data_IF_337929285212
#
_entry.id   IF_337929285212
#
_cell.length_a   1.000
_cell.length_b   1.000
_cell.length_c   1.000
_cell.angle_alpha   90.00
_cell.angle_beta   90.00
_cell.angle_gamma   90.00
#
_symmetry.space_group_name_H-M   'P 1'
#
loop_
_entity.id
_entity.type
_entity.pdbx_description
1 polymer ?
#
# COMPACT_ATOMS: atom_id res chain seq x y z
N UNK A 1 -15.71 13.54 0.48
CA UNK A 1 -14.52 12.26 0.23
C UNK A 1 -13.32 12.90 -0.86
N UNK A 2 -11.95 12.86 -0.48
CA UNK A 2 -10.74 12.71 -1.35
C UNK A 2 -10.82 11.49 -2.10
N UNK A 3 -9.93 12.00 -3.31
CA UNK A 3 -9.66 11.18 -4.52
C UNK A 3 -9.13 9.83 -3.67
N UNK A 4 -8.28 9.63 -3.31
CA UNK A 4 -7.49 8.67 -2.77
C UNK A 4 -8.98 7.65 -1.82
N UNK A 5 -9.37 8.56 -0.87
CA UNK A 5 -10.60 7.93 0.24
C UNK A 5 -11.66 6.85 -0.72
N UNK A 6 -11.97 7.76 -1.88
CA UNK A 6 -12.93 7.39 -3.24
C UNK A 6 -12.59 5.85 -3.65
N UNK A 7 -11.13 6.56 -4.29
CA UNK A 7 -10.11 5.18 -4.85
C UNK A 7 -10.15 3.59 -3.97
N UNK A 8 -9.64 3.57 -2.73
CA UNK A 8 -9.46 3.07 -1.37
C UNK A 8 -11.10 2.39 -1.06
N UNK A 9 -12.35 3.35 -1.50
CA UNK A 9 -13.24 2.49 -1.60
C UNK A 9 -13.73 1.85 -1.98
N UNK A 10 -13.28 2.27 -3.63
CA UNK A 10 -13.95 1.92 -4.94
C UNK A 10 -12.88 0.44 -5.58
N UNK A 11 -11.49 0.14 -4.66
CA UNK A 11 -10.89 -1.37 -4.48
C UNK A 11 -11.70 -1.85 -3.96
N UNK A 12 -11.90 -1.07 -2.52
CA UNK A 12 -12.80 -2.31 -1.57
C UNK A 12 -14.12 -2.38 -1.91
N UNK A 13 -14.60 -1.85 -2.53
CA UNK A 13 -16.24 -2.95 -3.29
C UNK A 13 -15.40 -3.97 -4.55
N UNK A 14 -14.72 -3.80 -4.55
CA UNK A 14 -13.83 -4.17 -6.39
C UNK A 14 -13.58 -5.63 -5.72
N UNK A 15 -12.73 -5.53 -4.81
CA UNK A 15 -12.25 -6.73 -4.03
C UNK A 15 -13.68 -7.30 -3.45
N UNK A 16 -14.68 -7.43 -3.14
CA UNK A 16 -15.51 -8.01 -2.64
C UNK A 16 -16.70 -8.34 -3.81
N UNK A 17 -16.65 -7.54 -5.16
CA UNK A 17 -17.45 -8.14 -6.10
C UNK A 17 -16.13 -8.83 -6.78
N UNK A 18 -16.79 -10.93 -6.16
CA UNK A 18 -16.27 -11.92 -7.18
C UNK A 18 -15.93 -11.60 -8.58
N UNK A 19 -14.67 -11.61 -9.06
CA UNK A 19 -14.13 -12.52 -10.58
C UNK A 19 -12.51 -12.09 -10.05
N UNK A 20 -12.02 -13.31 -9.92
CA UNK A 20 -10.44 -13.74 -9.82
C UNK A 20 -9.79 -13.04 -11.23
N UNK A 21 -9.10 -11.53 -11.00
CA UNK A 21 -8.67 -11.06 -12.03
C UNK A 21 -7.42 -12.02 -12.81
N UNK A 22 -7.11 -11.93 -13.84
CA UNK A 22 -6.21 -13.26 -14.61
C UNK A 22 -4.36 -12.50 -14.01
N UNK A 23 -4.30 -11.16 -13.38
CA UNK A 23 -3.59 -10.07 -12.89
C UNK A 23 -3.06 -11.11 -11.61
N UNK A 24 -3.80 -11.84 -10.75
CA UNK A 24 -3.79 -11.58 -9.26
C UNK A 24 -2.02 -12.05 -8.65
N UNK A 25 -1.64 -11.29 -7.80
CA UNK A 25 -0.73 -11.58 -6.81
C UNK A 25 -0.55 -11.72 -5.67
N UNK A 26 0.14 -12.79 -5.14
CA UNK A 26 0.01 -13.01 -3.61
C UNK A 26 1.55 -12.39 -2.72
N UNK A 27 1.08 -12.01 -1.76
CA UNK A 27 2.17 -11.64 -1.18
C UNK A 27 3.30 -12.76 -0.44
N UNK A 28 3.04 -13.31 -0.12
CA UNK A 28 4.30 -14.95 0.03
C UNK A 28 5.09 -14.70 -1.33
N UNK A 29 4.79 -14.43 -2.46
CA UNK A 29 5.55 -14.88 -3.58
C UNK A 29 6.70 -13.38 -3.67
N UNK A 30 6.16 -12.28 -2.86
CA UNK A 30 6.85 -10.61 -3.42
C UNK A 30 7.93 -10.05 -1.58
N UNK A 31 7.19 -11.46 -0.49
CA UNK A 31 7.62 -10.83 0.80
C UNK A 31 8.88 -10.54 1.14
N UNK A 32 9.71 -11.79 0.34
CA UNK A 32 11.41 -11.31 1.00
C UNK A 32 11.94 -9.99 0.06
N UNK A 33 11.30 -9.65 -1.00
CA UNK A 33 11.58 -8.33 -2.10
C UNK A 33 11.13 -7.22 -1.18
N UNK A 34 9.98 -7.36 -0.66
CA UNK A 34 9.56 -6.07 0.28
C UNK A 34 10.31 -5.50 1.38
N UNK A 35 10.77 -6.37 2.07
CA UNK A 35 11.62 -6.78 3.06
C UNK A 35 12.85 -6.22 3.00
N UNK A 36 13.31 -6.61 2.27
CA UNK A 36 14.92 -5.76 1.55
C UNK A 36 14.83 -4.08 1.00
N UNK A 37 13.70 -4.46 0.40
CA UNK A 37 13.44 -2.39 0.22
C UNK A 37 12.87 -1.59 1.45
N UNK A 38 12.23 -2.51 2.42
CA UNK A 38 11.89 -1.77 3.34
C UNK A 38 13.21 -1.55 4.64
N UNK A 39 13.81 -2.42 4.50
CA UNK A 39 14.96 -2.13 5.32
C UNK A 39 15.48 -1.33 4.63
N UNK A 40 15.98 -0.90 3.27
CA UNK A 40 16.64 0.22 2.77
C UNK A 40 16.04 1.56 3.36
N UNK A 41 14.63 1.78 2.69
CA UNK A 41 14.00 3.18 3.10
C UNK A 41 14.24 3.15 4.83
N UNK A 42 13.48 2.19 5.34
CA UNK A 42 13.85 2.59 6.81
C UNK A 42 15.31 3.23 7.33
N UNK A 43 16.62 3.01 6.60
CA UNK A 43 17.75 2.77 7.06
C UNK A 43 18.18 1.89 7.87
N UNK A 44 17.81 0.62 8.22
CA UNK A 44 17.96 -0.16 8.98
C UNK A 44 18.40 -1.16 8.88
N UNK A 45 19.32 -2.08 9.96
CA UNK A 45 20.24 -3.24 9.47
C UNK A 45 19.07 -4.37 10.39
N UNK A 46 17.64 -3.92 10.89
CA UNK A 46 17.29 -4.77 11.23
C UNK A 46 16.45 -5.17 10.64
N UNK A 47 15.59 -6.86 10.69
CA UNK A 47 14.87 -7.30 9.92
C UNK A 47 13.87 -7.25 9.92
N UNK A 48 13.46 -6.14 8.70
CA UNK A 48 11.57 -6.33 8.86
C UNK A 48 10.91 -7.28 8.08
N UNK A 49 9.93 -8.06 9.09
CA UNK A 49 9.13 -8.95 8.61
C UNK A 49 7.61 -8.11 7.21
N UNK A 50 7.19 -8.88 6.41
CA UNK A 50 6.52 -8.63 5.81
C UNK A 50 5.25 -9.25 5.81
N UNK A 51 4.06 -9.45 6.28
CA UNK A 51 3.31 -10.48 6.85
C UNK A 51 1.65 -10.07 6.06
N UNK A 52 1.21 -10.95 5.54
CA UNK A 52 0.08 -11.07 5.27
C UNK A 52 -1.38 -10.80 6.00
N UNK A 53 -1.83 -10.16 5.35
CA UNK A 53 -2.95 -9.60 6.65
C UNK A 53 -4.23 -9.11 5.41
N UNK A 54 -5.26 -9.73 5.88
CA UNK A 54 -6.98 -9.64 5.48
C UNK A 54 -7.62 -8.79 5.83
N UNK A 55 -7.28 -7.84 7.22
CA UNK A 55 -8.01 -6.75 8.09
C UNK A 55 -7.12 -5.82 8.59
N UNK A 56 -5.49 -5.68 8.32
CA UNK A 56 -4.93 -4.04 8.41
C UNK A 56 -3.82 -4.06 7.73
N UNK A 57 -3.67 -3.11 7.24
CA UNK A 57 -2.49 -2.24 6.68
C UNK A 57 -1.93 -1.70 7.04
N UNK A 58 -0.63 -1.91 7.62
CA UNK A 58 0.28 -0.85 8.11
C UNK A 58 1.44 -1.52 8.83
N UNK A 59 1.69 -1.07 10.17
CA UNK A 59 2.69 -1.72 10.88
C UNK A 59 2.56 -1.85 11.83
N UNK A 60 3.58 -2.56 12.80
CA UNK A 60 3.72 -3.09 14.60
C UNK A 60 5.20 -3.38 14.72
N UNK A 61 5.88 -2.56 15.20
CA UNK A 61 7.57 -2.94 15.44
C UNK A 61 7.98 -2.89 14.11
N UNK A 62 8.89 -3.83 13.60
CA UNK A 62 9.15 -4.45 12.50
C UNK A 62 8.25 -5.12 11.83
N UNK A 63 7.71 -5.25 12.15
CA UNK A 63 6.34 -6.06 11.17
C UNK A 63 5.11 -5.35 10.54
N UNK A 64 5.55 -4.95 8.84
CA UNK A 64 4.45 -4.73 7.67
C UNK A 64 3.50 -5.52 7.66
N UNK A 65 2.26 -5.27 7.73
CA UNK A 65 0.48 -5.92 7.31
C UNK A 65 0.58 -5.34 6.09
N UNK A 66 0.25 -6.05 5.15
CA UNK A 66 -0.04 -6.08 3.50
C UNK A 66 -1.26 -6.65 3.44
N UNK A 67 -1.30 -6.92 2.29
CA UNK A 67 -2.88 -7.50 1.86
C UNK A 67 -2.46 -8.73 1.22
N UNK A 68 -2.59 -9.63 1.90
CA UNK A 68 -2.28 -11.49 1.46
C UNK A 68 -2.06 -11.51 -0.22
N UNK A 69 -3.10 -10.54 -0.47
CA UNK A 69 -2.89 -11.05 -2.36
C UNK A 69 -3.49 -9.63 -2.59
N UNK A 70 -3.45 -8.94 -3.91
CA UNK A 70 -3.53 -8.33 -4.97
C UNK A 70 -4.23 -8.39 -6.00
N UNK A 71 -5.64 -8.49 -6.28
CA UNK A 71 -6.25 -8.82 -8.25
C UNK A 71 -7.09 -7.46 -8.52
N UNK A 72 -6.33 -6.49 -8.56
CA UNK A 72 -7.44 -5.30 -8.26
C UNK A 72 -6.91 -4.78 -10.08
N UNK A 73 -5.75 -5.21 -10.47
CA UNK A 73 -5.45 -4.71 -12.26
C UNK A 73 -5.75 -6.27 -12.69
N UNK A 74 -6.09 -6.43 -14.01
CA UNK A 74 -5.59 -7.52 -15.27
C UNK A 74 -3.97 -7.61 -15.25
N UNK A 75 -2.92 -6.91 -15.18
CA UNK A 75 -2.17 -6.94 -15.36
C UNK A 75 -1.02 -6.96 -14.01
N UNK A 76 -0.45 -8.85 -13.84
CA UNK A 76 0.54 -9.05 -12.84
C UNK A 76 1.41 -8.00 -12.45
N UNK A 77 1.99 -7.15 -13.25
CA UNK A 77 3.10 -6.18 -13.14
C UNK A 77 2.40 -5.04 -12.43
N UNK A 78 1.33 -4.66 -13.06
CA UNK A 78 0.45 -3.26 -12.22
C UNK A 78 0.20 -4.02 -10.40
N UNK A 79 -0.17 -5.08 -10.19
CA UNK A 79 -0.39 -5.97 -9.05
C UNK A 79 1.01 -5.64 -8.20
N UNK A 80 2.18 -6.02 -8.66
CA UNK A 80 3.22 -5.72 -8.13
C UNK A 80 3.68 -4.45 -7.86
N UNK A 81 3.39 -3.95 -8.95
CA UNK A 81 3.71 -2.34 -8.22
C UNK A 81 2.97 -1.81 -7.04
N UNK A 82 1.37 -2.27 -7.11
CA UNK A 82 0.88 -1.45 -6.01
C UNK A 82 1.43 -2.09 -4.69
N UNK A 83 2.19 -3.50 -4.44
CA UNK A 83 2.41 -4.21 -3.30
C UNK A 83 3.65 -2.98 -3.16
N UNK A 84 4.86 -2.90 -4.15
CA UNK A 84 5.91 -1.37 -4.16
C UNK A 84 5.52 -0.20 -3.52
N UNK A 85 4.67 0.41 -4.09
CA UNK A 85 3.56 1.57 -3.97
C UNK A 85 3.30 1.25 -1.93
N UNK A 86 2.62 0.45 -1.60
CA UNK A 86 2.10 0.15 -0.48
C UNK A 86 3.38 -0.33 1.00
N UNK A 87 4.28 -0.85 0.24
CA UNK A 87 5.31 -0.89 0.77
C UNK A 87 6.03 0.00 1.46
N UNK A 88 6.41 1.06 0.66
CA UNK A 88 6.97 2.31 0.55
C UNK A 88 6.63 3.15 1.24
N UNK A 89 5.41 3.57 1.29
CA UNK A 89 3.72 4.36 2.30
C UNK A 89 4.32 3.73 3.27
N UNK A 90 3.97 2.64 3.90
CA UNK A 90 3.96 1.80 5.15
C UNK A 90 5.65 2.28 5.87
N UNK A 91 6.91 2.25 5.24
CA UNK A 91 8.15 2.22 5.60
C UNK A 91 8.30 3.34 5.34
N UNK A 92 7.58 4.39 5.31
CA UNK A 92 8.03 5.94 5.75
C UNK A 92 7.34 6.02 6.52
N UNK A 93 6.20 5.72 7.01
CA UNK A 93 5.40 5.76 8.16
C UNK A 93 5.71 5.20 9.26
N UNK A 94 6.26 4.41 8.90
CA UNK A 94 7.23 3.56 10.37
C UNK A 94 8.36 4.32 10.29
N UNK A 95 9.12 5.37 9.50
CA UNK A 95 10.03 5.53 9.77
C UNK A 95 10.27 7.73 10.49
N UNK A 96 8.40 7.99 9.97
CA UNK A 96 8.11 9.02 10.79
C UNK A 96 7.46 8.87 11.89
N UNK A 97 6.98 7.74 12.47
CA UNK A 97 6.52 6.98 13.67
C UNK A 97 4.52 7.57 13.76
N UNK A 98 4.55 7.86 12.20
CA UNK A 98 3.06 8.74 12.18
C UNK A 98 2.03 7.11 12.45
N UNK A 99 2.45 5.61 11.97
CA UNK A 99 1.40 4.51 12.73
C UNK A 99 1.95 4.07 14.34
N UNK A 100 2.53 5.03 14.83
CA UNK A 100 2.49 4.34 16.34
C UNK A 100 1.47 4.89 17.18
N UNK A 101 1.25 3.76 17.75
CA UNK A 101 0.25 3.59 19.21
C UNK A 101 -0.62 2.66 18.78
N UNK A 102 -0.73 1.61 19.72
CA UNK A 102 -2.02 0.64 19.89
C UNK A 102 -2.49 1.02 21.10
N UNK A 103 -3.95 1.27 21.40
CA UNK A 103 -4.38 0.16 22.29
C UNK A 103 -6.09 0.53 21.95
N UNK A 104 -6.57 0.97 21.01
CA UNK A 104 -7.77 1.34 20.94
C UNK A 104 -8.66 1.91 19.64
N UNK A 105 -7.68 1.94 18.78
CA UNK A 105 -8.21 2.01 17.33
C UNK A 105 -8.78 0.67 16.59
N UNK A 106 -9.87 1.03 15.49
CA UNK A 106 -10.60 -0.15 14.87
C UNK A 106 -9.62 -0.25 13.45
N UNK A 107 -9.68 -1.10 12.68
CA UNK A 107 -9.18 -1.59 11.77
C UNK A 107 -9.34 -0.83 10.73
N UNK A 108 -10.60 0.04 10.54
CA UNK A 108 -11.29 0.88 9.71
C UNK A 108 -10.65 2.50 10.15
N UNK A 109 -10.69 3.01 11.46
CA UNK A 109 -10.00 3.83 12.42
C UNK A 109 -7.99 4.26 11.64
N UNK A 110 -7.66 2.59 11.54
CA UNK A 110 -6.52 2.98 11.19
C UNK A 110 -5.98 3.22 9.60
N UNK A 111 -6.79 2.17 8.78
CA UNK A 111 -6.99 2.55 7.64
C UNK A 111 -7.29 4.27 6.90
N UNK A 112 -7.89 4.69 7.65
CA UNK A 112 -8.49 6.13 7.82
C UNK A 112 -7.27 7.28 8.14
N UNK A 113 -6.86 7.00 8.96
CA UNK A 113 -5.30 7.67 9.60
C UNK A 113 -4.48 7.78 8.82
N UNK A 114 -4.00 6.19 8.18
CA UNK A 114 -3.03 6.08 7.21
C UNK A 114 -3.66 7.13 5.89
N UNK A 115 -4.65 7.36 5.29
CA UNK A 115 -5.56 7.95 4.38
C UNK A 115 -4.94 9.52 4.40
N UNK A 116 -5.43 9.87 5.58
CA UNK A 116 -5.39 11.15 5.98
C UNK A 116 -3.60 11.47 5.50
N UNK A 117 -2.37 10.90 6.20
CA UNK A 117 -1.35 10.79 6.27
C UNK A 117 -0.59 10.89 4.36
N UNK A 118 -1.51 10.26 4.10
CA UNK A 118 -0.69 9.84 2.64
C UNK A 118 0.12 11.21 2.11
N UNK A 119 -0.91 12.17 1.96
CA UNK A 119 -0.23 13.32 1.33
C UNK A 119 1.42 13.71 1.73
N UNK A 120 1.37 13.49 3.11
CA UNK A 120 2.71 14.15 3.79
C UNK A 120 3.91 12.59 3.40
N UNK A 121 3.15 11.43 3.58
CA UNK A 121 4.04 10.48 3.03
C UNK A 121 4.90 10.47 1.53
N UNK A 122 3.50 10.66 0.58
CA UNK A 122 3.88 11.09 -0.56
C UNK A 122 5.28 12.25 -0.78
N UNK A 123 5.26 13.11 -0.28
CA UNK A 123 6.07 13.84 -0.24
C UNK A 123 7.36 14.14 0.16
N UNK A 124 7.38 12.80 1.39
CA UNK A 124 8.57 12.31 1.80
C UNK A 124 9.12 11.17 0.55
N UNK A 125 8.45 10.19 -0.02
CA UNK A 125 8.88 9.82 -1.17
C UNK A 125 9.35 10.10 -2.07
N UNK A 126 9.05 11.55 -2.16
CA UNK A 126 9.71 11.96 -3.75
C UNK A 126 11.09 12.68 -3.06
N UNK A 127 11.61 13.13 -2.04
CA UNK A 127 12.16 13.56 -1.51
C UNK A 127 13.46 12.34 -1.96
N UNK A 128 13.28 11.49 -1.25
CA UNK A 128 13.55 10.24 -0.90
C UNK A 128 13.77 9.13 -2.46
N UNK A 129 12.89 9.06 -3.36
CA UNK A 129 13.07 8.57 -4.42
C UNK A 129 12.80 9.58 -5.93
N UNK A 130 13.55 10.18 -6.62
CA UNK A 130 13.34 10.68 -7.85
C UNK A 130 11.99 9.73 -8.79
N UNK A 131 11.00 10.55 -8.67
CA UNK A 131 10.34 9.71 -10.07
C UNK A 131 9.62 8.69 -9.73
N UNK A 132 9.12 9.05 -8.16
CA UNK A 132 7.95 8.44 -7.44
C UNK A 132 6.93 9.10 -7.64
N UNK A 133 6.52 10.31 -7.64
CA UNK A 133 5.15 10.81 -8.51
C UNK A 133 4.98 10.41 -9.39
N UNK A 134 5.70 10.14 -10.49
CA UNK A 134 5.41 9.85 -11.76
C UNK A 134 5.28 8.27 -11.93
N UNK A 135 5.70 7.61 -10.80
CA UNK A 135 5.25 6.01 -10.71
C UNK A 135 3.66 5.87 -10.08
N UNK A 136 3.41 6.85 -9.00
CA UNK A 136 2.54 7.00 -8.70
C UNK A 136 1.32 7.39 -9.26
N UNK A 137 1.14 8.11 -10.22
CA UNK A 137 0.46 8.67 -11.18
C UNK A 137 -0.19 7.42 -12.39
N UNK A 138 1.03 6.78 -12.53
CA UNK A 138 1.15 5.45 -13.55
C UNK A 138 -0.09 4.38 -13.20
N UNK A 139 0.44 4.67 -11.66
CA UNK A 139 -1.08 3.20 -11.33
C UNK A 139 -1.99 3.79 -10.87
N UNK A 140 -2.09 5.04 -10.53
CA UNK A 140 -3.39 5.73 -10.30
C UNK A 140 -4.70 6.19 -12.10
N UNK A 141 -3.94 6.28 -12.62
CA UNK A 141 -4.47 6.54 -13.67
C UNK A 141 -4.62 5.43 -14.62
N UNK A 142 -3.92 3.92 -14.33
CA UNK A 142 -4.63 2.76 -14.88
C UNK A 142 -5.36 2.20 -14.13
N UNK A 143 -5.63 3.17 -12.64
CA UNK A 143 -6.73 2.49 -12.11
C UNK A 143 -7.98 2.97 -12.04
N UNK A 144 -7.86 3.97 -12.49
CA UNK A 144 -9.73 5.16 -12.69
C UNK A 144 -9.71 4.30 -14.32
N UNK A 145 -9.13 4.05 -15.38
CA UNK A 145 -9.31 3.11 -16.11
C UNK A 145 -9.78 1.86 -16.23
N UNK A 146 -9.47 0.99 -14.91
CA UNK A 146 -9.82 -0.54 -14.77
C UNK A 146 -11.10 -0.17 -14.24
N UNK A 147 -11.34 0.70 -13.16
CA UNK A 147 -12.84 0.81 -12.70
C UNK A 147 -13.76 1.53 -13.06
N UNK A 148 -13.40 1.89 -14.24
CA UNK A 148 -14.35 2.85 -15.14
C UNK A 148 -15.19 3.85 -14.22
N UNK A 149 -13.97 4.69 -13.20
CA UNK A 149 -14.38 5.85 -12.35
C UNK A 149 -14.07 6.94 -13.71
N UNK A 150 -15.64 7.51 -13.46
CA UNK A 150 -15.78 9.04 -14.81
C UNK A 150 -15.33 9.76 -13.50
N UNK A 151 -14.82 10.90 -14.00
CA UNK A 151 -14.82 12.40 -13.55
C UNK A 151 -15.93 13.08 -13.34
#
# INVERSE_FOLDING_TARGET
MDLLAKTFQGLWHAVKSKEVAPGIVFLEDQSKRLEIISESVLNTSRSIQVVGSEQYIGSQGQTLFLPVKIDIFSSVELNQKLYLNLTLLSSVAIRKQMVNRWEKDSPIMERMRFLQTMGILNQELDQLFNGFYSFQEEIFNKLKFELKLSV
#
